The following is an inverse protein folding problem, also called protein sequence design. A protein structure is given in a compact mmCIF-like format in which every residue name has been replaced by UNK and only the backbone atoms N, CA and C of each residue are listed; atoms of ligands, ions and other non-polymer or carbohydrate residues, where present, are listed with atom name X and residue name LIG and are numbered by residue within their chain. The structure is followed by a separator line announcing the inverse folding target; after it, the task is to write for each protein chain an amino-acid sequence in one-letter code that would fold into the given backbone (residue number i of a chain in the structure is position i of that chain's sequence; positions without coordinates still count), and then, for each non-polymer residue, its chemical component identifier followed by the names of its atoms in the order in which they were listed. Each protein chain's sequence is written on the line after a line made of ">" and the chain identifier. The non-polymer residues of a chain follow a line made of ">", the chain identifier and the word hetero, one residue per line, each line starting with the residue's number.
data_IF_549870100819
#
_entry.id   IF_549870100819
#
_cell.length_a   1.000
_cell.length_b   1.000
_cell.length_c   1.000
_cell.angle_alpha   90.00
_cell.angle_beta   90.00
_cell.angle_gamma   90.00
#
_symmetry.space_group_name_H-M   'P 1'
#
loop_
_entity.id
_entity.type
_entity.pdbx_description
1 polymer ?
#
# COMPACT_ATOMS: atom_id res chain seq x y z
N UNK A 1 6.77 -25.18 -15.86
CA UNK A 1 7.38 -24.84 -14.62
C UNK A 1 8.10 -23.84 -13.73
N UNK A 2 9.47 -23.59 -14.61
CA UNK A 2 10.02 -21.86 -13.43
C UNK A 2 8.94 -20.69 -13.73
N UNK A 3 8.02 -20.45 -14.16
CA UNK A 3 7.52 -18.99 -14.46
C UNK A 3 6.75 -18.98 -13.33
N UNK A 4 5.55 -20.31 -13.08
CA UNK A 4 4.80 -20.41 -12.30
C UNK A 4 5.22 -20.15 -10.62
N UNK A 5 6.22 -20.98 -10.44
CA UNK A 5 6.71 -20.98 -9.41
C UNK A 5 7.34 -19.77 -8.83
N UNK A 6 8.04 -19.12 -9.71
CA UNK A 6 8.77 -17.69 -9.87
C UNK A 6 7.75 -17.07 -9.12
N UNK A 7 6.44 -16.58 -9.64
CA UNK A 7 5.65 -15.58 -9.24
C UNK A 7 4.84 -16.09 -7.65
N UNK A 8 4.46 -17.41 -7.60
CA UNK A 8 4.46 -17.92 -6.05
C UNK A 8 5.42 -17.41 -5.19
N UNK A 9 6.88 -17.77 -5.58
CA UNK A 9 8.02 -16.98 -4.71
C UNK A 9 7.96 -15.89 -4.30
N UNK A 10 7.28 -14.89 -5.41
CA UNK A 10 7.44 -13.18 -4.86
C UNK A 10 6.16 -13.25 -4.16
N UNK A 11 4.93 -13.42 -4.77
CA UNK A 11 3.96 -13.49 -3.91
C UNK A 11 3.90 -13.95 -2.71
N UNK A 12 4.71 -15.31 -1.58
CA UNK A 12 5.02 -15.68 -0.55
C UNK A 12 5.81 -14.31 -0.06
N UNK A 13 6.93 -13.87 -0.85
CA UNK A 13 8.20 -12.76 0.17
C UNK A 13 7.03 -11.72 0.47
N UNK A 14 5.92 -11.24 -0.46
CA UNK A 14 5.61 -10.14 -0.32
C UNK A 14 4.55 -10.06 0.93
N UNK A 15 3.87 -11.21 0.87
CA UNK A 15 2.76 -11.59 2.05
C UNK A 15 3.94 -12.11 3.46
N UNK A 16 5.47 -12.32 3.59
CA UNK A 16 6.06 -12.01 4.65
C UNK A 16 6.07 -11.26 5.51
N UNK A 17 6.76 -9.87 4.35
CA UNK A 17 7.09 -8.54 4.40
C UNK A 17 6.01 -8.02 5.11
N UNK A 18 4.85 -8.27 4.53
CA UNK A 18 3.45 -7.39 5.00
C UNK A 18 3.33 -7.83 6.63
N UNK A 19 3.26 -8.68 6.37
CA UNK A 19 2.82 -9.55 8.23
C UNK A 19 4.15 -9.48 8.79
N UNK A 20 5.25 -9.45 8.68
CA UNK A 20 6.81 -8.34 9.27
C UNK A 20 6.16 -6.81 9.27
N UNK A 21 6.08 -6.00 8.55
CA UNK A 21 5.57 -4.50 8.71
C UNK A 21 4.07 -4.42 9.85
N UNK A 22 3.61 -5.66 9.96
CA UNK A 22 1.92 -5.66 10.75
C UNK A 22 2.55 -5.55 12.05
N UNK A 23 4.01 -6.89 12.58
CA UNK A 23 4.04 -6.95 13.39
C UNK A 23 5.18 -5.88 14.59
N UNK A 24 5.61 -5.56 13.00
CA UNK A 24 6.69 -4.37 13.86
C UNK A 24 5.84 -2.84 14.15
N UNK A 25 4.60 -2.60 13.76
CA UNK A 25 3.41 -1.62 13.54
C UNK A 25 2.87 -1.92 14.95
N UNK A 26 2.47 -2.98 15.46
CA UNK A 26 1.85 -3.76 16.70
C UNK A 26 2.82 -3.58 17.77
N UNK A 27 4.36 -3.59 17.21
CA UNK A 27 4.94 -3.47 18.33
C UNK A 27 5.55 -2.46 19.01
N UNK A 28 5.03 -1.03 18.27
CA UNK A 28 5.50 0.63 18.40
C UNK A 28 6.97 0.62 17.84
N UNK A 29 8.15 -0.23 17.06
CA UNK A 29 8.68 -0.72 16.14
C UNK A 29 8.92 0.37 15.04
N UNK A 30 9.25 1.39 15.22
CA UNK A 30 8.94 2.30 14.31
C UNK A 30 9.78 2.80 13.05
N UNK A 31 11.32 2.21 13.85
CA UNK A 31 12.83 2.33 12.86
C UNK A 31 12.99 1.13 12.47
N UNK A 32 12.68 0.37 12.46
CA UNK A 32 12.46 -1.11 12.10
C UNK A 32 11.26 -1.31 11.20
N UNK A 33 10.14 -0.84 11.39
CA UNK A 33 9.15 -0.40 10.27
C UNK A 33 9.77 0.16 9.42
N UNK A 34 9.83 1.64 9.62
CA UNK A 34 10.28 2.84 8.20
C UNK A 34 11.66 1.53 7.57
N UNK A 35 12.89 1.21 8.20
CA UNK A 35 13.88 0.49 6.89
C UNK A 35 13.35 -0.93 6.55
N UNK A 36 12.17 -1.45 6.81
CA UNK A 36 12.07 -2.45 6.06
C UNK A 36 10.87 -2.37 5.14
N UNK A 37 10.28 -1.24 5.53
CA UNK A 37 9.60 -0.13 4.08
C UNK A 37 10.29 0.06 3.03
N UNK A 38 11.12 0.85 3.51
CA UNK A 38 12.16 1.73 2.63
C UNK A 38 12.84 0.69 2.26
N UNK A 39 13.47 -0.51 2.57
CA UNK A 39 14.10 -1.38 1.47
C UNK A 39 13.67 -2.38 0.51
N UNK A 40 11.88 -2.32 1.34
CA UNK A 40 10.95 -3.26 0.40
C UNK A 40 10.97 -2.16 -0.69
N UNK A 41 10.36 -1.16 -0.69
CA UNK A 41 9.46 0.07 -1.78
C UNK A 41 11.18 0.16 -2.68
N UNK A 42 12.13 0.36 -2.43
CA UNK A 42 13.95 0.39 -2.84
C UNK A 42 13.60 -0.59 -3.87
N UNK A 43 13.74 -1.99 -3.88
CA UNK A 43 13.91 -3.03 -4.32
C UNK A 43 12.86 -3.46 -5.58
N UNK A 44 11.73 -2.92 -4.84
CA UNK A 44 10.34 -3.49 -5.90
C UNK A 44 9.99 -2.33 -6.49
N UNK A 45 10.01 -1.47 -6.20
CA UNK A 45 9.31 0.28 -6.55
C UNK A 45 10.62 1.14 -7.37
N UNK A 46 11.34 1.06 -6.65
CA UNK A 46 12.79 1.86 -7.02
C UNK A 46 12.29 2.99 -6.21
N UNK A 47 11.61 3.58 -5.14
CA UNK A 47 11.51 4.76 -4.54
C UNK A 47 11.44 4.29 -2.55
N UNK A 48 11.90 5.63 -2.14
CA UNK A 48 11.72 4.99 -0.41
C UNK A 48 9.67 5.61 -0.29
N UNK A 49 9.84 5.45 1.18
CA UNK A 49 8.35 5.33 1.87
C UNK A 49 8.29 7.00 2.11
N UNK A 50 8.95 7.55 2.52
CA UNK A 50 9.05 9.23 2.37
C UNK A 50 8.77 9.65 0.88
N UNK A 51 9.67 9.25 -0.31
CA UNK A 51 9.43 9.86 -1.29
C UNK A 51 7.64 9.86 -2.13
N UNK A 52 7.14 8.42 -1.27
CA UNK A 52 6.06 8.20 -1.95
C UNK A 52 4.47 9.28 -1.22
N UNK A 53 5.20 8.91 0.28
CA UNK A 53 4.32 9.85 1.02
C UNK A 53 4.17 11.62 0.85
N UNK A 54 5.36 11.87 0.00
CA UNK A 54 5.53 13.07 -0.01
C UNK A 54 4.47 13.73 -1.56
N UNK A 55 4.20 12.66 -2.57
CA UNK A 55 3.95 12.86 -3.67
C UNK A 55 2.25 13.37 -3.43
N UNK A 56 1.98 14.35 -4.38
CA UNK A 56 0.66 14.90 -4.35
C UNK A 56 -0.16 13.62 -5.50
N UNK A 57 -1.23 13.54 -5.26
CA UNK A 57 -2.41 12.70 -5.99
C UNK A 57 -1.95 12.37 -7.46
N UNK A 58 -1.84 13.61 -8.27
CA UNK A 58 -1.46 13.69 -9.78
C UNK A 58 -0.21 13.03 -9.64
N UNK A 59 0.93 13.19 -9.40
CA UNK A 59 1.96 12.31 -9.32
C UNK A 59 2.31 11.36 -9.07
N UNK A 60 1.42 10.56 -8.11
CA UNK A 60 1.10 9.29 -7.67
C UNK A 60 0.57 8.60 -8.49
N UNK A 61 -0.11 9.27 -9.09
CA UNK A 61 -0.64 8.48 -10.32
C UNK A 61 0.05 8.32 -11.20
N UNK A 62 1.00 9.43 -11.71
CA UNK A 62 1.73 9.47 -12.67
C UNK A 62 2.84 7.72 -12.13
N UNK A 63 3.30 8.28 -11.48
CA UNK A 63 4.30 6.78 -10.71
C UNK A 63 3.67 5.35 -11.10
N UNK A 64 2.37 5.19 -11.20
CA UNK A 64 1.48 4.00 -10.97
C UNK A 64 1.43 3.61 -12.35
N UNK A 65 1.18 4.36 -13.20
CA UNK A 65 0.96 4.82 -14.60
C UNK A 65 1.89 4.61 -15.52
N UNK A 66 3.38 4.83 -15.23
CA UNK A 66 4.78 4.83 -15.52
C UNK A 66 5.43 2.87 -15.51
N UNK A 67 5.38 3.00 -14.27
CA UNK A 67 6.21 1.66 -13.79
C UNK A 67 5.32 0.48 -13.97
N UNK A 68 4.04 0.69 -14.53
CA UNK A 68 3.49 -1.05 -14.96
C UNK A 68 3.31 -1.79 -14.29
N UNK A 69 3.55 -1.74 -12.93
CA UNK A 69 3.28 -2.37 -11.72
C UNK A 69 2.59 -3.41 -11.39
N UNK A 70 2.14 -4.85 -11.29
CA UNK A 70 1.61 -5.55 -11.62
C UNK A 70 0.54 -5.54 -10.29
N UNK A 71 -0.39 -6.30 -10.60
CA UNK A 71 -1.63 -6.35 -9.70
C UNK A 71 -1.35 -6.98 -8.34
N UNK A 72 0.09 -7.49 -8.26
CA UNK A 72 0.48 -8.16 -6.67
C UNK A 72 1.30 -6.61 -6.19
N UNK A 73 1.93 -6.39 -6.84
CA UNK A 73 2.93 -5.07 -6.04
C UNK A 73 1.77 -4.00 -5.62
N UNK A 74 1.00 -3.65 -6.85
CA UNK A 74 -0.26 -2.80 -6.87
C UNK A 74 -1.02 -3.40 -5.08
N UNK A 75 -1.48 -4.32 -4.94
CA UNK A 75 -2.17 -4.97 -3.70
C UNK A 75 -1.02 -4.78 -2.21
N UNK A 76 0.41 -5.15 -2.38
CA UNK A 76 1.43 -5.17 -1.24
C UNK A 76 1.44 -3.69 -0.93
N UNK A 77 1.78 -2.82 -2.06
CA UNK A 77 1.59 -1.37 -1.95
C UNK A 77 0.86 -0.84 -0.92
N UNK A 78 -0.48 -1.31 -1.38
CA UNK A 78 -1.75 -0.58 -0.74
C UNK A 78 -1.75 -0.95 0.71
N UNK A 79 -1.41 -2.32 0.74
CA UNK A 79 -1.53 -2.90 2.48
C UNK A 79 -0.43 -2.02 2.81
N UNK A 80 0.92 -2.02 2.40
CA UNK A 80 2.00 -1.43 3.28
C UNK A 80 1.49 0.11 3.18
N UNK A 81 0.88 0.96 3.03
CA UNK A 81 0.26 2.27 2.64
C UNK A 81 -0.74 2.17 4.25
N UNK A 82 -1.40 1.67 4.09
CA UNK A 82 -2.85 1.18 4.96
C UNK A 82 -1.94 1.02 6.63
N UNK A 83 -1.01 -0.29 6.48
CA UNK A 83 -0.27 -0.77 7.74
C UNK A 83 -0.01 0.94 8.47
N UNK A 84 0.69 2.10 7.58
CA UNK A 84 1.90 3.08 7.69
C UNK A 84 0.83 3.70 8.57
N UNK A 85 -0.38 4.00 7.81
CA UNK A 85 -1.42 4.68 8.10
C UNK A 85 -1.78 4.58 9.86
N UNK A 86 -1.76 3.44 10.12
CA UNK A 86 -2.12 2.99 11.09
C UNK A 86 -1.78 3.37 12.37
N UNK A 87 -2.45 3.67 13.65
CA UNK A 87 -3.98 4.22 14.00
C UNK A 87 -3.99 5.21 13.24
N UNK A 88 -5.38 5.01 12.92
CA UNK A 88 -6.08 7.09 11.98
C UNK A 88 -6.24 8.16 13.16
N UNK A 89 -5.74 8.83 12.48
CA UNK A 89 -5.32 10.39 13.00
C UNK A 89 -6.02 11.51 12.09
N UNK A 90 -7.25 12.07 12.20
CA UNK A 90 -7.62 12.69 11.56
C UNK A 90 -6.20 14.20 10.75
N UNK A 91 -5.77 14.05 9.54
CA UNK A 91 -4.74 15.35 9.45
C UNK A 91 -4.89 15.01 7.62
N UNK A 92 -4.07 15.99 7.57
CA UNK A 92 -4.00 16.24 6.25
C UNK A 92 -3.35 15.06 5.15
N UNK A 93 -2.02 14.45 5.88
CA UNK A 93 -1.17 13.49 5.62
C UNK A 93 -1.84 12.15 5.44
N UNK A 94 -2.94 11.59 6.55
CA UNK A 94 -3.44 10.20 6.36
C UNK A 94 -4.67 10.94 5.38
N UNK A 95 -5.55 12.28 4.91
CA UNK A 95 -5.86 12.26 3.94
C UNK A 95 -5.52 11.81 2.73
N UNK A 96 -4.35 12.41 2.42
CA UNK A 96 -3.84 12.45 1.02
C UNK A 96 -2.74 10.69 0.91
N UNK A 97 -2.83 10.08 2.45
CA UNK A 97 -2.50 8.52 1.96
C UNK A 97 -3.83 7.60 1.96
N UNK A 98 -4.42 8.06 2.30
CA UNK A 98 -6.47 7.10 1.99
C UNK A 98 -6.33 7.83 0.42
N UNK A 99 -6.47 8.99 0.24
CA UNK A 99 -6.69 9.06 -1.43
C UNK A 99 -5.59 8.09 -2.38
N UNK A 100 -4.39 7.67 -2.06
CA UNK A 100 -3.46 7.13 -2.75
C UNK A 100 -3.71 5.52 -2.13
N UNK A 101 -4.32 4.83 -1.54
CA UNK A 101 -4.73 3.82 -1.02
C UNK A 101 -5.89 3.36 -2.19
N UNK A 102 -6.81 4.59 -1.95
CA UNK A 102 -8.08 4.16 -3.01
C UNK A 102 -7.94 4.37 -4.50
N UNK A 103 -6.93 5.42 -5.20
CA UNK A 103 -6.56 4.88 -6.21
C UNK A 103 -5.24 3.77 -6.80
N UNK A 104 -4.94 3.03 -5.62
CA UNK A 104 -4.54 1.87 -6.10
C UNK A 104 -5.20 0.90 -6.33
N UNK A 105 -6.26 0.61 -5.19
CA UNK A 105 -7.69 -0.26 -5.16
C UNK A 105 -8.66 0.01 -6.76
N UNK A 106 -8.68 1.08 -7.09
CA UNK A 106 -9.58 1.72 -8.25
C UNK A 106 -8.66 1.17 -9.51
N UNK A 107 -7.05 1.30 -9.74
CA UNK A 107 -6.17 0.60 -10.52
C UNK A 107 -6.17 -0.83 -10.50
N UNK A 108 -6.33 -1.49 -9.71
CA UNK A 108 -6.62 -3.05 -9.36
C UNK A 108 -8.10 -3.40 -9.80
N UNK A 109 -8.73 -2.96 -9.33
CA UNK A 109 -10.42 -3.31 -9.95
C UNK A 109 -10.65 -2.82 -11.65
N UNK A 110 -9.68 -0.99 -12.27
CA UNK A 110 -10.57 -1.69 -13.25
C UNK A 110 -9.62 -2.08 -14.08
N UNK A 111 -8.07 -1.74 -14.15
CA UNK A 111 -7.11 -2.41 -15.08
C UNK A 111 -7.04 -3.70 -14.99
N UNK A 112 -7.02 -4.22 -13.62
CA UNK A 112 -6.88 -5.53 -13.46
C UNK A 112 -7.79 -6.75 -13.02
N UNK A 113 -8.47 -5.74 -12.92
CA UNK A 113 -10.55 -6.79 -12.80
C UNK A 113 -10.34 -7.65 -11.42
N UNK A 114 -9.07 -6.96 -10.05
CA UNK A 114 -9.22 -7.90 -9.63
C UNK A 114 -9.56 -6.94 -8.07
N UNK A 115 -10.51 -7.69 -7.34
CA UNK A 115 -10.94 -7.31 -5.91
C UNK A 115 -11.06 -8.17 -4.79
N UNK A 116 -10.42 -7.70 -3.44
CA UNK A 116 -9.92 -9.02 -2.69
C UNK A 116 -10.96 -8.74 -1.62
N UNK A 117 -11.70 -9.06 -0.69
CA UNK A 117 -12.44 -9.18 0.40
C UNK A 117 -11.71 -8.10 1.65
N UNK A 118 -10.72 -8.64 1.39
CA UNK A 118 -9.64 -6.93 2.42
C UNK A 118 -9.68 -6.02 1.75
N UNK A 119 -9.59 -6.25 0.03
CA UNK A 119 -9.86 -4.47 0.01
C UNK A 119 -10.72 -3.83 -0.06
N UNK A 120 -12.08 -4.50 -0.56
CA UNK A 120 -13.42 -4.17 0.26
C UNK A 120 -13.88 -3.60 1.51
N UNK A 121 -12.80 -4.41 2.56
CA UNK A 121 -13.42 -4.31 3.79
C UNK A 121 -12.10 -2.95 3.84
N UNK A 122 -11.17 -3.10 3.77
CA UNK A 122 -10.35 -1.79 3.77
C UNK A 122 -10.95 -0.05 3.38
N UNK A 123 -10.87 -0.33 2.17
CA UNK A 123 -11.84 0.53 1.71
C UNK A 123 -13.20 1.59 2.53
N UNK A 124 -14.22 0.26 2.94
CA UNK A 124 -15.27 0.81 3.85
C UNK A 124 -14.68 1.10 4.76
N UNK A 125 -13.62 0.79 5.57
CA UNK A 125 -13.39 1.46 6.62
C UNK A 125 -12.91 3.21 6.11
N UNK A 126 -11.55 3.06 5.44
CA UNK A 126 -11.48 4.54 4.96
C UNK A 126 -12.82 5.65 4.96
N UNK A 127 -13.22 5.22 3.95
CA UNK A 127 -14.94 5.55 3.87
C UNK A 127 -15.68 6.26 5.37
N UNK A 128 -16.05 5.10 5.77
CA UNK A 128 -16.50 4.86 7.34
C UNK A 128 -15.44 6.11 8.48
N UNK A 129 -14.45 6.20 8.17
CA UNK A 129 -13.58 7.83 8.85
C UNK A 129 -13.46 8.50 8.33
N UNK A 130 -13.72 8.62 6.41
CA UNK A 130 -13.69 10.09 6.58
C UNK A 130 -14.80 10.67 6.09
N UNK A 131 -16.10 9.92 6.75
CA UNK A 131 -17.47 10.40 6.80
C UNK A 131 -17.64 10.80 8.25
N UNK A 132 -17.08 9.82 9.14
CA UNK A 132 -17.44 10.49 10.82
C UNK A 132 -16.45 12.03 11.10
N UNK A 133 -15.05 11.95 10.39
CA UNK A 133 -14.05 12.89 10.50
C UNK A 133 -14.10 13.69 9.64
N UNK A 134 -14.78 14.51 8.59
CA UNK A 134 -14.90 15.12 7.50
C UNK A 134 -15.93 15.65 6.82
N UNK A 135 -16.94 14.58 6.84
CA UNK A 135 -18.52 15.32 6.57
C UNK A 135 -19.36 15.79 7.75
#
# INVERSE_FOLDING_TARGET
>A
MYRKDYILTELEKMALVIARLLGFKEAGKTDEFIKLADSTLLNEYNIKLHEILELDIDAFKLLLENENYSADKLDALAQLLYIYSLPFTANAELLLSFKKILLVYDVLEQQYHRQSFENINKRNTIYQFLQTNYE
#
